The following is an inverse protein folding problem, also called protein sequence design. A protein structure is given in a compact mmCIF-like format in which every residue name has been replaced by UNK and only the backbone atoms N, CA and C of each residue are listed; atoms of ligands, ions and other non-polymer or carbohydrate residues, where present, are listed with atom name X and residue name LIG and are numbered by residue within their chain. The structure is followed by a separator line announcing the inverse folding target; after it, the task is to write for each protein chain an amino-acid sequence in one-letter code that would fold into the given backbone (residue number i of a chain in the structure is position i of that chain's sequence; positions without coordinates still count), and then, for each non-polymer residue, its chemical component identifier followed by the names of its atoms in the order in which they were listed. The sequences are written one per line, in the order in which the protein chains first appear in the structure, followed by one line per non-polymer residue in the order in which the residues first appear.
data_IF_281016125033
#
_entry.id   IF_281016125033
#
_cell.length_a   1.000
_cell.length_b   1.000
_cell.length_c   1.000
_cell.angle_alpha   90.00
_cell.angle_beta   90.00
_cell.angle_gamma   90.00
#
_symmetry.space_group_name_H-M   'P 1'
#
loop_
_entity.id
_entity.type
_entity.pdbx_description
1 polymer ?
#
# COMPACT_ATOMS: atom_id res chain seq x y z
N UNK A 1 29.05 -11.19 -23.39
CA UNK A 1 29.47 -11.09 -22.14
C UNK A 1 29.95 -9.63 -21.85
N UNK A 2 29.30 -8.62 -21.06
CA UNK A 2 29.80 -7.48 -20.98
C UNK A 2 29.97 -7.93 -19.24
N UNK A 3 31.26 -6.93 -18.75
CA UNK A 3 30.90 -7.83 -16.69
C UNK A 3 31.06 -5.89 -16.24
N UNK A 4 30.26 -5.90 -15.18
CA UNK A 4 29.59 -4.33 -14.44
C UNK A 4 30.02 -5.20 -13.36
N UNK A 5 30.89 -4.39 -12.54
CA UNK A 5 31.30 -4.25 -11.25
C UNK A 5 29.92 -3.55 -9.82
N UNK A 6 29.28 -3.89 -9.09
CA UNK A 6 28.72 -3.13 -8.24
C UNK A 6 28.69 -3.40 -6.90
N UNK A 7 28.55 -2.66 -5.84
CA UNK A 7 28.20 -3.11 -4.43
C UNK A 7 27.09 -4.30 -4.37
N UNK A 8 25.64 -3.26 -4.83
CA UNK A 8 24.27 -4.08 -5.00
C UNK A 8 23.51 -3.68 -6.48
N UNK A 9 22.80 -4.82 -6.54
CA UNK A 9 22.03 -4.61 -7.74
C UNK A 9 20.62 -4.89 -7.33
N UNK A 10 19.71 -4.01 -7.87
CA UNK A 10 19.05 -3.70 -7.14
C UNK A 10 17.73 -4.15 -8.38
N UNK A 11 17.13 -5.77 -8.18
CA UNK A 11 16.24 -5.66 -8.95
C UNK A 11 14.67 -5.26 -8.71
N UNK A 12 14.22 -4.34 -9.66
CA UNK A 12 12.75 -3.44 -9.74
C UNK A 12 13.52 -2.02 -9.87
N UNK A 13 12.52 -1.06 -10.53
CA UNK A 13 12.83 0.07 -10.15
C UNK A 13 11.15 0.93 -9.99
N UNK A 14 10.72 0.09 -9.07
CA UNK A 14 8.81 0.30 -8.67
C UNK A 14 9.26 1.11 -7.01
N UNK A 15 8.47 1.60 -6.61
CA UNK A 15 8.67 2.54 -5.69
C UNK A 15 9.60 2.08 -3.92
N UNK A 16 9.60 0.32 -3.77
CA UNK A 16 10.27 0.09 -2.90
C UNK A 16 11.68 0.40 -3.57
N UNK A 17 12.50 -0.42 -4.81
CA UNK A 17 13.49 -0.35 -5.36
C UNK A 17 14.19 1.14 -5.47
N UNK A 18 13.21 1.91 -5.74
CA UNK A 18 13.63 3.36 -5.87
C UNK A 18 13.83 4.26 -4.94
N UNK A 19 13.01 3.73 -2.68
CA UNK A 19 13.13 4.00 -1.88
C UNK A 19 14.46 3.48 -1.69
N UNK A 20 14.45 2.47 -1.46
CA UNK A 20 16.14 1.31 -0.75
C UNK A 20 17.03 2.06 -1.73
N UNK A 21 17.09 2.61 -2.79
CA UNK A 21 18.73 3.27 -3.83
C UNK A 21 18.80 4.54 -3.32
N UNK A 22 17.72 5.49 -3.22
CA UNK A 22 17.53 6.76 -2.58
C UNK A 22 18.60 6.56 -1.20
N UNK A 23 17.94 5.94 -0.02
CA UNK A 23 18.22 5.80 1.15
C UNK A 23 19.73 5.69 1.08
N UNK A 24 20.26 4.57 0.57
CA UNK A 24 21.13 3.98 0.79
C UNK A 24 22.49 4.37 -0.39
N UNK A 25 22.80 5.47 -1.01
CA UNK A 25 23.03 6.32 -2.15
C UNK A 25 23.13 7.39 -1.05
N UNK A 26 22.21 7.79 -0.45
CA UNK A 26 22.37 9.34 0.22
C UNK A 26 23.28 9.33 1.47
N UNK A 27 23.32 7.46 2.19
CA UNK A 27 23.57 7.31 3.18
C UNK A 27 24.98 6.78 3.20
N UNK A 28 25.78 5.98 2.13
CA UNK A 28 26.86 5.48 1.82
C UNK A 28 27.44 5.81 0.41
N UNK A 29 28.58 5.89 -0.04
CA UNK A 29 29.32 5.37 -0.82
C UNK A 29 29.39 4.40 -2.07
N UNK A 30 28.44 3.59 -1.79
CA UNK A 30 27.80 2.45 -2.26
C UNK A 30 27.72 2.91 -3.79
N UNK A 31 28.07 1.51 -4.84
CA UNK A 31 27.80 1.52 -6.46
C UNK A 31 26.48 0.64 -6.65
N UNK A 32 25.48 0.97 -7.45
CA UNK A 32 24.43 0.22 -7.65
C UNK A 32 24.01 0.26 -8.62
N UNK A 33 23.35 -0.88 -9.07
CA UNK A 33 22.85 -1.18 -10.46
C UNK A 33 21.67 -1.42 -10.31
N UNK A 34 20.91 -0.70 -11.02
CA UNK A 34 19.43 -0.91 -11.12
C UNK A 34 19.00 -1.33 -12.31
N UNK A 35 18.38 -2.71 -12.23
CA UNK A 35 17.18 -3.11 -13.43
C UNK A 35 15.69 -3.15 -12.96
N UNK A 36 15.07 -3.03 -14.27
CA UNK A 36 13.89 -2.66 -14.34
C UNK A 36 13.07 -3.37 -15.74
N UNK A 37 12.28 -4.16 -15.83
CA UNK A 37 11.62 -4.58 -17.09
C UNK A 37 10.87 -3.57 -17.97
N UNK A 38 10.16 -2.07 -16.72
CA UNK A 38 9.98 -0.98 -17.72
C UNK A 38 10.65 -0.53 -18.10
N UNK A 39 9.51 0.86 -18.99
CA UNK A 39 10.51 1.81 -20.03
C UNK A 39 11.26 2.96 -18.92
N UNK A 40 10.64 3.06 -17.89
CA UNK A 40 10.73 3.88 -17.07
C UNK A 40 10.72 3.47 -15.50
N UNK A 41 11.39 4.12 -14.30
CA UNK A 41 11.22 4.04 -12.69
C UNK A 41 9.83 4.51 -12.60
N UNK A 42 9.54 3.41 -11.45
CA UNK A 42 7.69 3.68 -11.11
C UNK A 42 7.12 2.11 -11.05
N UNK A 43 7.25 1.32 -11.65
CA UNK A 43 7.02 0.33 -11.42
C UNK A 43 4.95 -0.15 -12.29
N UNK A 44 4.43 -0.64 -11.33
CA UNK A 44 2.97 -0.63 -11.86
C UNK A 44 2.15 1.21 -12.20
N UNK A 45 3.04 2.18 -11.23
CA UNK A 45 2.59 3.17 -11.82
C UNK A 45 2.44 3.47 -13.35
N UNK A 46 3.24 3.08 -14.01
CA UNK A 46 3.45 3.12 -15.65
C UNK A 46 1.99 2.23 -16.34
N UNK A 47 1.62 1.58 -15.63
CA UNK A 47 0.60 0.80 -16.14
C UNK A 47 -1.06 1.44 -15.92
N UNK A 48 -1.09 1.73 -14.53
CA UNK A 48 -1.97 2.53 -13.87
C UNK A 48 -3.03 3.20 -14.69
N UNK A 49 -4.51 3.06 -13.87
CA UNK A 49 -5.70 4.03 -14.85
C UNK A 49 -5.58 5.40 -14.53
N UNK A 50 -5.84 6.10 -15.82
CA UNK A 50 -5.80 7.28 -15.40
C UNK A 50 -6.02 8.29 -14.70
N UNK A 51 -7.35 8.26 -14.16
CA UNK A 51 -7.82 8.61 -12.98
C UNK A 51 -7.29 8.14 -11.32
N UNK A 52 -6.47 7.39 -11.05
CA UNK A 52 -5.66 7.08 -10.26
C UNK A 52 -5.53 7.99 -9.49
N UNK A 53 -4.84 7.83 -7.84
CA UNK A 53 -4.34 9.03 -7.15
C UNK A 53 -4.04 8.24 -6.10
N UNK A 54 -3.06 8.60 -5.55
CA UNK A 54 -2.24 7.90 -4.28
C UNK A 54 -3.47 7.71 -2.99
N UNK A 55 -3.67 6.97 -2.72
CA UNK A 55 -4.33 6.38 -1.03
C UNK A 55 -4.02 7.28 -0.06
N UNK A 56 -2.55 7.63 0.33
CA UNK A 56 -2.57 8.50 1.27
C UNK A 56 -1.76 9.93 0.64
N UNK A 57 -1.16 10.73 1.45
CA UNK A 57 -0.76 12.10 1.33
C UNK A 57 0.63 11.89 0.69
N UNK A 58 0.65 12.50 -0.45
CA UNK A 58 1.51 12.77 -1.22
C UNK A 58 2.81 13.04 -0.29
N UNK A 59 3.02 13.60 0.35
CA UNK A 59 3.99 14.13 1.42
C UNK A 59 4.81 13.10 2.07
N UNK A 60 3.88 11.97 2.21
CA UNK A 60 4.84 11.09 2.81
C UNK A 60 4.73 9.40 1.77
N UNK A 61 4.71 9.64 0.38
CA UNK A 61 5.25 9.23 -0.64
C UNK A 61 6.58 9.40 -1.88
N UNK A 62 7.50 8.05 -2.05
CA UNK A 62 8.67 8.90 -2.79
C UNK A 62 9.52 7.76 -2.20
N UNK A 63 10.49 9.10 -2.41
CA UNK A 63 12.17 8.55 -1.28
C UNK A 63 12.58 9.71 -0.63
N UNK A 64 13.14 9.23 0.32
CA UNK A 64 13.81 10.41 1.57
C UNK A 64 14.09 11.72 1.13
N UNK A 65 14.89 11.96 0.06
CA UNK A 65 15.87 12.75 -0.81
C UNK A 65 15.02 13.62 -1.12
N UNK A 66 13.89 13.41 -2.09
CA UNK A 66 13.02 14.47 -2.25
C UNK A 66 11.61 14.72 -1.91
N UNK A 67 10.70 15.65 -1.86
CA UNK A 67 9.33 16.03 -1.87
C UNK A 67 8.37 15.70 -3.02
N UNK A 68 7.84 14.66 -2.89
CA UNK A 68 7.08 14.52 -3.75
C UNK A 68 5.30 15.35 -4.11
N UNK A 69 5.27 16.04 -4.63
CA UNK A 69 4.25 17.49 -4.55
C UNK A 69 4.78 18.85 -4.69
N UNK A 70 3.81 19.19 -3.51
CA UNK A 70 3.96 20.82 -3.13
C UNK A 70 3.49 20.85 -1.46
N UNK A 71 2.94 19.58 -0.73
CA UNK A 71 2.27 19.78 0.53
C UNK A 71 0.94 20.92 0.14
N UNK A 72 0.40 20.63 -0.86
CA UNK A 72 -0.88 22.10 -1.07
C UNK A 72 -2.12 21.25 0.25
N UNK A 73 -3.17 21.80 -0.19
CA UNK A 73 -4.14 21.51 0.29
C UNK A 73 -5.20 21.22 -0.80
N UNK A 74 -6.18 20.15 -0.74
CA UNK A 74 -6.70 20.32 -2.22
C UNK A 74 -8.35 21.04 -1.72
N UNK A 75 -8.60 21.73 -2.59
CA UNK A 75 -9.45 23.22 -2.27
C UNK A 75 -10.99 23.03 -2.98
N UNK A 76 -10.75 21.43 -3.61
CA UNK A 76 -11.77 21.16 -4.42
C UNK A 76 -12.05 19.65 -4.64
N UNK A 77 -13.29 19.35 -4.90
CA UNK A 77 -13.26 17.70 -4.79
C UNK A 77 -13.72 17.08 -3.52
N UNK A 78 -13.47 15.64 -3.59
CA UNK A 78 -13.77 15.02 -2.11
C UNK A 78 -13.08 15.19 -0.91
N UNK A 79 -12.05 15.25 -1.41
CA UNK A 79 -10.49 15.58 -0.61
C UNK A 79 -10.41 16.73 -0.07
N UNK A 80 -11.35 17.78 -0.38
CA UNK A 80 -11.09 19.21 0.17
C UNK A 80 -10.42 19.20 1.56
N UNK A 81 -9.58 20.06 1.72
CA UNK A 81 -9.09 20.24 2.84
C UNK A 81 -8.27 19.40 3.85
N UNK A 82 -7.69 17.93 2.69
CA UNK A 82 -6.91 17.30 2.86
C UNK A 82 -5.39 17.48 1.97
N UNK A 83 -4.41 16.98 2.60
CA UNK A 83 -3.31 17.26 1.25
C UNK A 83 -3.41 16.19 0.20
N UNK A 84 -3.01 16.97 -0.83
CA UNK A 84 -2.90 16.27 -2.33
C UNK A 84 -2.52 14.90 -2.17
N UNK A 85 -3.55 14.22 -3.22
CA UNK A 85 -3.15 12.64 -3.69
C UNK A 85 -2.50 12.53 -5.48
N UNK A 86 -1.01 12.26 -5.45
CA UNK A 86 -0.53 12.23 -6.96
C UNK A 86 -1.04 11.81 -7.71
N UNK A 87 -1.43 12.21 -8.81
CA UNK A 87 -1.88 11.42 -10.05
C UNK A 87 -1.28 10.29 -10.06
N UNK A 88 -1.15 9.19 -10.98
CA UNK A 88 -0.05 8.16 -11.85
C UNK A 88 1.03 9.33 -12.85
N UNK A 89 0.42 10.31 -13.15
CA UNK A 89 1.08 11.17 -14.13
C UNK A 89 2.67 11.88 -13.16
N UNK A 90 1.88 12.16 -12.02
CA UNK A 90 2.88 12.68 -11.10
C UNK A 90 3.83 11.93 -10.41
N UNK A 91 3.55 10.64 -9.90
CA UNK A 91 4.70 9.67 -9.54
C UNK A 91 5.12 9.21 -10.61
N UNK A 92 4.94 9.00 -11.39
CA UNK A 92 5.84 8.32 -12.94
C UNK A 92 6.80 9.50 -13.05
N UNK A 93 6.70 11.06 -13.44
CA UNK A 93 7.52 12.21 -13.38
C UNK A 93 8.32 12.51 -12.31
N UNK A 94 7.81 11.83 -10.91
CA UNK A 94 8.56 12.32 -10.10
C UNK A 94 9.64 11.23 -9.97
N UNK A 95 9.27 9.78 -10.04
CA UNK A 95 10.25 8.34 -10.32
C UNK A 95 11.24 8.86 -11.36
N UNK A 96 10.68 9.70 -12.50
CA UNK A 96 11.94 10.03 -13.64
C UNK A 96 12.84 10.82 -12.89
N UNK A 97 12.51 11.84 -12.53
CA UNK A 97 13.40 12.93 -12.05
C UNK A 97 14.24 12.44 -10.93
N UNK A 98 13.52 11.71 -9.77
CA UNK A 98 14.97 10.98 -8.88
C UNK A 98 15.71 10.31 -9.79
N UNK A 99 15.27 9.26 -10.93
CA UNK A 99 16.56 8.72 -11.34
C UNK A 99 17.46 9.67 -11.83
N UNK A 100 17.24 10.45 -13.01
CA UNK A 100 17.57 11.13 -14.24
C UNK A 100 18.63 12.18 -13.24
N UNK A 101 17.49 12.94 -12.40
CA UNK A 101 18.34 14.53 -11.56
C UNK A 101 18.66 14.62 -10.49
N UNK A 102 18.85 13.02 -9.45
CA UNK A 102 19.57 12.87 -8.30
C UNK A 102 20.72 11.60 -8.23
N UNK A 103 19.75 10.11 -9.01
CA UNK A 103 20.66 9.27 -8.71
C UNK A 103 21.67 8.90 -9.92
N UNK A 104 21.56 9.19 -11.33
CA UNK A 104 22.19 9.05 -12.10
C UNK A 104 23.74 9.89 -12.14
N UNK A 105 23.16 10.96 -12.11
CA UNK A 105 24.28 12.49 -11.94
C UNK A 105 25.37 12.26 -10.46
N UNK A 106 24.71 11.28 -9.76
CA UNK A 106 26.04 10.80 -8.39
C UNK A 106 26.96 10.08 -9.28
N UNK A 107 26.81 9.51 -10.24
CA UNK A 107 28.02 8.54 -11.20
C UNK A 107 28.15 7.02 -10.13
N UNK A 108 26.96 6.82 -9.48
CA UNK A 108 27.12 6.06 -8.52
C UNK A 108 25.96 5.06 -9.14
N UNK A 109 24.97 5.13 -9.50
CA UNK A 109 24.10 4.24 -10.10
C UNK A 109 23.98 4.21 -11.28
N UNK A 110 24.23 3.08 -11.49
CA UNK A 110 23.64 2.66 -13.28
C UNK A 110 22.23 2.25 -13.02
N UNK A 111 21.36 2.66 -14.25
CA UNK A 111 20.04 2.18 -14.74
C UNK A 111 20.09 1.30 -15.71
N UNK A 112 19.19 0.23 -16.18
CA UNK A 112 19.01 -0.70 -17.08
C UNK A 112 17.47 -0.63 -17.20
N UNK A 113 17.10 0.43 -17.46
CA UNK A 113 14.80 0.05 -18.24
C UNK A 113 15.16 -1.12 -19.15
N UNK A 114 14.12 -1.39 -19.62
CA UNK A 114 13.32 -2.39 -20.32
C UNK A 114 14.80 -3.72 -20.14
N UNK A 115 14.76 -4.32 -19.26
CA UNK A 115 16.06 -5.14 -19.17
C UNK A 115 15.73 -5.78 -18.09
N UNK A 116 15.89 -7.40 -18.25
CA UNK A 116 15.33 -8.64 -17.60
C UNK A 116 16.55 -9.23 -16.52
N UNK A 117 16.24 -9.09 -15.15
CA UNK A 117 17.27 -10.08 -14.43
C UNK A 117 16.85 -11.61 -14.66
N UNK A 118 17.98 -12.79 -14.93
CA UNK A 118 17.83 -13.63 -15.23
C UNK A 118 18.27 -14.59 -14.20
N UNK A 119 18.71 -14.32 -12.97
CA UNK A 119 19.60 -14.37 -11.82
C UNK A 119 20.78 -14.65 -11.98
N UNK A 120 21.30 -14.85 -10.63
CA UNK A 120 22.64 -15.19 -10.20
C UNK A 120 23.70 -13.63 -10.91
N UNK A 121 23.31 -12.88 -10.92
CA UNK A 121 24.16 -11.31 -11.20
C UNK A 121 24.05 -11.55 -12.61
N UNK A 122 22.59 -12.30 -13.41
CA UNK A 122 22.82 -11.45 -14.98
C UNK A 122 21.61 -11.02 -15.74
N UNK A 123 22.06 -10.10 -16.37
CA UNK A 123 21.32 -8.97 -16.82
C UNK A 123 20.74 -9.13 -18.23
N UNK A 124 19.56 -9.41 -18.97
CA UNK A 124 19.44 -9.21 -20.41
C UNK A 124 19.25 -7.73 -20.53
N UNK A 125 19.37 -6.84 -21.56
CA UNK A 125 18.74 -5.94 -22.18
C UNK A 125 17.86 -6.10 -23.03
N UNK A 126 17.01 -4.91 -23.51
CA UNK A 126 15.97 -5.19 -25.05
C UNK A 126 16.44 -5.48 -25.87
N UNK A 127 18.07 -5.04 -26.25
CA UNK A 127 18.54 -5.79 -27.68
C UNK A 127 19.10 -7.08 -27.52
N UNK A 128 18.83 -7.84 -26.50
CA UNK A 128 19.39 -8.97 -25.94
C UNK A 128 20.61 -9.39 -25.46
N UNK A 129 21.14 -8.10 -25.53
CA UNK A 129 23.10 -8.31 -24.81
C UNK A 129 22.57 -8.47 -23.31
N UNK A 130 23.49 -9.64 -23.04
CA UNK A 130 24.11 -10.26 -21.77
C UNK A 130 25.36 -9.55 -21.34
N UNK A 131 24.67 -9.23 -19.68
CA UNK A 131 25.54 -8.65 -18.99
C UNK A 131 25.93 -9.52 -17.73
N UNK A 132 27.63 -10.03 -17.08
CA UNK A 132 27.59 -10.45 -16.03
C UNK A 132 27.81 -8.98 -15.09
N UNK A 133 27.20 -9.42 -13.70
CA UNK A 133 26.71 -8.24 -12.69
C UNK A 133 27.95 -9.08 -11.63
N UNK A 134 29.11 -8.58 -11.01
CA UNK A 134 30.17 -9.27 -10.04
C UNK A 134 29.50 -8.14 -8.84
N UNK A 135 28.49 -8.41 -7.79
CA UNK A 135 27.65 -8.12 -6.76
C UNK A 135 28.50 -8.08 -5.68
N UNK A 136 28.90 -7.11 -4.96
CA UNK A 136 30.26 -7.32 -3.85
C UNK A 136 29.37 -7.74 -2.50
N UNK A 137 28.60 -7.03 -2.48
CA UNK A 137 27.62 -7.28 -1.23
C UNK A 137 26.30 -8.27 -1.89
N UNK A 138 25.31 -7.42 -1.88
CA UNK A 138 23.62 -8.08 -2.08
C UNK A 138 23.23 -7.38 -3.06
N UNK A 139 22.53 -8.91 -3.69
CA UNK A 139 21.23 -8.36 -4.74
C UNK A 139 20.06 -8.10 -3.75
N UNK A 140 19.30 -6.89 -4.42
CA UNK A 140 18.20 -6.34 -3.50
C UNK A 140 16.63 -7.14 -4.31
N UNK A 141 15.84 -7.59 -4.13
CA UNK A 141 14.78 -8.44 -4.43
C UNK A 141 13.84 -6.92 -3.97
N UNK A 142 13.76 -6.05 -4.78
CA UNK A 142 12.58 -5.84 -5.10
C UNK A 142 11.07 -5.66 -5.59
N UNK A 143 10.37 -6.78 -6.45
CA UNK A 143 9.84 -7.45 -7.38
C UNK A 143 8.77 -8.84 -6.16
N UNK A 144 9.65 -8.74 -4.59
CA UNK A 144 8.81 -9.53 -4.08
C UNK A 144 7.27 -9.12 -3.89
N UNK A 145 7.23 -7.94 -3.00
CA UNK A 145 5.97 -7.57 -3.24
C UNK A 145 5.25 -7.13 -4.60
N UNK A 146 5.54 -7.27 -5.74
CA UNK A 146 5.01 -7.66 -6.78
C UNK A 146 3.52 -6.67 -6.80
N UNK A 147 2.79 -5.05 -7.46
CA UNK A 147 1.65 -5.44 -7.58
C UNK A 147 1.53 -5.15 -9.20
N UNK A 148 0.03 -6.08 -9.13
CA UNK A 148 -0.42 -6.25 -10.37
C UNK A 148 -1.96 -5.50 -10.36
N UNK A 149 -1.90 -4.97 -11.57
CA UNK A 149 -3.29 -3.71 -11.31
C UNK A 149 -4.05 -4.28 -12.90
N UNK A 150 -5.24 -4.17 -12.81
CA UNK A 150 -6.09 -4.71 -13.67
C UNK A 150 -5.88 -4.57 -15.19
N UNK A 151 -5.15 -3.77 -15.77
CA UNK A 151 -4.97 -3.95 -17.11
C UNK A 151 -3.51 -4.88 -17.70
N UNK A 152 -2.76 -5.58 -16.41
CA UNK A 152 -1.89 -6.49 -16.39
C UNK A 152 -2.44 -7.89 -16.44
N UNK A 153 -3.61 -7.99 -16.59
CA UNK A 153 -3.78 -9.55 -16.55
C UNK A 153 -6.00 -9.46 -17.31
N UNK A 154 -6.36 -10.05 -18.17
CA UNK A 154 -7.55 -10.47 -17.91
C UNK A 154 -8.50 -10.88 -16.83
N UNK A 155 -9.83 -10.78 -16.45
CA UNK A 155 -10.70 -10.92 -15.92
C UNK A 155 -10.46 -12.52 -15.83
N UNK A 156 -10.39 -13.23 -13.61
CA UNK A 156 -10.19 -14.02 -13.65
C UNK A 156 -11.86 -14.99 -13.44
N UNK A 157 -12.29 -14.30 -14.21
CA UNK A 157 -13.98 -14.85 -14.29
C UNK A 157 -14.06 -15.23 -15.96
N UNK A 158 -15.25 -15.72 -16.85
CA UNK A 158 -15.50 -16.25 -17.57
C UNK A 158 -16.79 -14.79 -18.57
N UNK A 159 -16.38 -14.09 -19.13
CA UNK A 159 -16.72 -13.11 -20.27
C UNK A 159 -17.48 -13.93 -21.72
N UNK A 160 -18.81 -13.89 -21.99
CA UNK A 160 -19.31 -14.14 -23.22
C UNK A 160 -19.07 -13.24 -24.04
N UNK A 161 -18.96 -13.53 -25.14
CA UNK A 161 -18.72 -12.90 -26.53
C UNK A 161 -19.58 -11.86 -26.71
N UNK A 162 -19.36 -10.21 -27.20
CA UNK A 162 -19.53 -9.37 -27.46
C UNK A 162 -20.08 -8.69 -26.23
N UNK A 163 -19.57 -9.40 -24.69
CA UNK A 163 -19.88 -8.35 -23.51
C UNK A 163 -18.64 -7.42 -23.31
N UNK A 164 -19.16 -6.09 -22.74
CA UNK A 164 -17.94 -5.20 -22.98
C UNK A 164 -17.84 -5.56 -21.22
N UNK A 165 -16.34 -6.12 -21.06
CA UNK A 165 -16.02 -5.64 -19.58
C UNK A 165 -14.62 -5.59 -19.77
N UNK A 166 -14.27 -4.21 -19.32
CA UNK A 166 -13.05 -3.67 -19.44
C UNK A 166 -12.41 -3.45 -18.16
N UNK A 167 -10.73 -3.40 -18.13
CA UNK A 167 -10.13 -2.24 -16.99
C UNK A 167 -10.16 -1.20 -16.66
N UNK A 168 -10.69 -1.10 -15.15
CA UNK A 168 -10.39 0.71 -15.26
C UNK A 168 -9.64 1.46 -15.99
N UNK A 169 -8.54 1.24 -16.62
CA UNK A 169 -7.87 2.23 -17.91
C UNK A 169 -8.65 2.40 -18.94
N UNK A 170 -9.23 1.47 -19.42
CA UNK A 170 -10.72 1.59 -20.40
C UNK A 170 -11.73 2.63 -20.57
N UNK A 171 -12.01 2.16 -18.94
CA UNK A 171 -13.27 3.17 -18.35
C UNK A 171 -13.39 4.14 -19.43
N UNK A 172 -12.55 5.31 -18.99
CA UNK A 172 -12.91 6.81 -19.70
C UNK A 172 -13.15 6.45 -21.02
N UNK A 173 -12.77 5.43 -22.04
CA UNK A 173 -13.24 5.55 -23.21
C UNK A 173 -14.10 4.99 -23.67
N UNK A 174 -14.56 3.92 -22.89
CA UNK A 174 -15.78 2.84 -23.16
C UNK A 174 -17.03 3.26 -21.76
N UNK A 175 -17.03 4.11 -21.41
CA UNK A 175 -18.02 4.85 -20.82
C UNK A 175 -19.33 5.64 -21.24
N UNK A 176 -18.68 6.27 -22.41
CA UNK A 176 -19.64 6.79 -23.10
C UNK A 176 -21.06 6.19 -23.89
N UNK A 177 -22.26 7.06 -23.64
CA UNK A 177 -23.29 6.18 -24.19
C UNK A 177 -23.79 4.76 -23.75
N UNK A 178 -23.26 4.25 -22.88
CA UNK A 178 -23.62 3.37 -21.79
C UNK A 178 -24.89 3.29 -20.99
N UNK A 179 -25.85 2.59 -20.67
CA UNK A 179 -26.78 2.89 -19.74
C UNK A 179 -26.39 2.35 -18.62
N UNK A 180 -25.75 0.91 -18.23
CA UNK A 180 -25.80 0.63 -16.85
C UNK A 180 -23.87 0.29 -16.56
N UNK A 181 -24.19 0.49 -15.45
CA UNK A 181 -21.96 0.06 -15.18
C UNK A 181 -22.50 -0.79 -14.11
N UNK A 182 -21.69 -2.08 -14.45
CA UNK A 182 -21.32 -3.15 -13.40
C UNK A 182 -20.07 -2.96 -12.64
N UNK A 183 -19.61 -2.59 -11.65
CA UNK A 183 -18.43 -2.38 -10.87
C UNK A 183 -17.90 -3.66 -10.10
N UNK A 184 -16.89 -4.44 -10.76
CA UNK A 184 -16.55 -6.15 -10.33
C UNK A 184 -15.32 -6.08 -9.13
N UNK A 185 -15.49 -6.05 -8.00
CA UNK A 185 -14.66 -5.52 -7.12
C UNK A 185 -14.33 -4.45 -5.76
N UNK A 186 -14.33 -5.02 -4.78
CA UNK A 186 -14.44 -4.52 -3.17
C UNK A 186 -13.38 -3.89 -2.77
N UNK A 187 -12.08 -3.68 -3.44
CA UNK A 187 -11.42 -3.17 -3.63
C UNK A 187 -11.03 -1.76 -3.83
N UNK A 188 -10.31 -1.21 -3.58
CA UNK A 188 -9.83 0.45 -3.41
C UNK A 188 -10.10 0.78 -5.08
N UNK A 189 -9.41 0.61 -5.87
CA UNK A 189 -9.52 0.66 -7.51
C UNK A 189 -11.41 0.43 -7.74
N UNK A 190 -12.46 -0.50 -7.50
CA UNK A 190 -13.65 -0.67 -7.08
C UNK A 190 -14.31 0.43 -6.75
N UNK A 191 -13.83 1.63 -5.38
CA UNK A 191 -14.05 2.63 -4.86
C UNK A 191 -14.00 3.56 -6.34
N UNK A 192 -12.40 3.12 -6.60
CA UNK A 192 -12.08 4.44 -7.50
C UNK A 192 -12.72 5.20 -8.73
N UNK A 193 -13.48 3.31 -9.26
CA UNK A 193 -13.72 3.49 -10.32
C UNK A 193 -15.65 3.68 -9.86
N UNK A 194 -16.11 3.66 -8.82
CA UNK A 194 -17.52 4.21 -8.21
C UNK A 194 -17.46 5.61 -8.37
N UNK A 195 -16.05 6.05 -8.08
CA UNK A 195 -15.82 7.57 -8.02
C UNK A 195 -16.16 8.43 -8.93
N UNK A 196 -15.62 8.04 -9.88
CA UNK A 196 -15.21 8.60 -10.83
C UNK A 196 -16.38 8.40 -12.06
N UNK A 197 -17.29 7.22 -11.95
CA UNK A 197 -18.50 7.57 -12.79
C UNK A 197 -19.15 8.67 -11.71
N UNK A 198 -19.45 8.41 -11.14
CA UNK A 198 -20.73 9.52 -10.23
C UNK A 198 -19.80 11.05 -9.65
N UNK A 199 -18.29 11.28 -9.94
CA UNK A 199 -17.69 12.37 -10.65
C UNK A 199 -18.18 13.25 -11.93
N UNK A 200 -18.29 11.80 -12.98
CA UNK A 200 -18.39 12.80 -14.21
C UNK A 200 -20.08 12.69 -14.30
N UNK A 201 -20.99 12.68 -13.13
CA UNK A 201 -22.63 12.77 -13.30
C UNK A 201 -23.28 11.56 -13.92
N UNK A 202 -22.65 10.65 -13.53
CA UNK A 202 -23.25 9.14 -14.13
C UNK A 202 -24.23 9.05 -12.45
N UNK A 203 -26.05 8.98 -12.45
CA UNK A 203 -26.73 8.95 -11.22
C UNK A 203 -26.36 7.51 -10.55
N UNK A 204 -26.43 7.02 -9.41
CA UNK A 204 -25.88 5.94 -8.51
C UNK A 204 -27.03 5.32 -8.88
N UNK A 205 -28.47 5.21 -9.52
CA UNK A 205 -29.10 4.12 -9.92
C UNK A 205 -28.57 3.44 -11.03
N UNK A 206 -27.78 4.48 -11.57
CA UNK A 206 -26.92 3.46 -12.63
C UNK A 206 -26.04 2.52 -12.50
N UNK A 207 -25.02 2.46 -11.22
CA UNK A 207 -24.76 1.62 -10.71
C UNK A 207 -24.95 0.35 -9.98
N UNK A 208 -24.21 -0.42 -10.01
CA UNK A 208 -24.81 -2.41 -9.72
C UNK A 208 -23.09 -2.19 -9.20
N UNK A 209 -22.67 -2.86 -7.90
CA UNK A 209 -21.55 -2.51 -7.37
C UNK A 209 -21.65 -4.21 -6.71
N UNK A 210 -20.80 -5.21 -7.26
CA UNK A 210 -20.55 -5.95 -6.95
C UNK A 210 -19.10 -5.99 -5.91
N UNK A 211 -19.71 -6.71 -4.46
CA UNK A 211 -18.53 -6.39 -3.43
C UNK A 211 -19.09 -7.88 -2.67
N UNK A 212 -18.42 -8.92 -2.97
CA UNK A 212 -18.96 -10.09 -2.09
C UNK A 212 -18.29 -9.86 -0.69
N UNK A 213 -17.31 -8.99 0.10
CA UNK A 213 -16.95 -8.75 1.09
C UNK A 213 -17.07 -7.25 1.34
N UNK A 214 -17.76 -6.11 2.48
CA UNK A 214 -17.53 -5.67 3.08
C UNK A 214 -16.71 -5.14 3.50
N UNK A 215 -15.52 -3.81 3.37
CA UNK A 215 -14.26 -3.31 4.19
C UNK A 215 -14.01 -2.77 5.23
N UNK A 216 -13.45 -2.69 6.16
CA UNK A 216 -13.10 -1.80 6.95
C UNK A 216 -12.55 -0.68 6.32
N UNK A 217 -12.35 0.35 6.58
CA UNK A 217 -11.55 1.65 5.76
C UNK A 217 -11.06 2.74 6.80
N UNK A 218 -10.57 3.20 6.40
CA UNK A 218 -9.50 4.04 7.03
C UNK A 218 -10.12 5.64 6.56
N UNK A 219 -10.09 6.46 8.09
CA UNK A 219 -10.35 7.67 7.50
C UNK A 219 -9.08 8.37 6.78
N UNK A 220 -8.96 8.60 6.15
CA UNK A 220 -7.88 9.60 5.39
C UNK A 220 -7.38 10.58 6.37
N UNK A 221 -7.80 11.28 6.93
CA UNK A 221 -8.26 12.80 7.60
C UNK A 221 -6.98 12.29 9.06
N UNK A 222 -7.27 11.23 9.65
CA UNK A 222 -6.29 10.61 10.55
C UNK A 222 -4.81 9.93 10.12
N UNK A 223 -4.74 9.94 8.55
CA UNK A 223 -3.29 9.49 8.39
C UNK A 223 -2.73 11.09 7.71
N UNK A 224 -2.96 12.12 7.98
CA UNK A 224 -2.41 12.98 7.48
C UNK A 224 -1.14 13.29 8.36
N UNK A 225 -0.06 13.43 7.47
CA UNK A 225 1.29 14.39 7.81
C UNK A 225 1.31 15.19 8.29
N UNK A 226 2.40 16.26 8.84
CA UNK A 226 2.53 17.63 9.36
C UNK A 226 2.16 18.16 10.55
N UNK A 227 2.91 19.40 10.51
CA UNK A 227 2.06 20.12 11.90
C UNK A 227 0.82 20.69 11.74
N UNK A 228 -0.15 20.89 10.75
CA UNK A 228 -1.40 21.09 10.54
C UNK A 228 -2.30 19.67 11.10
N UNK A 229 -2.04 18.86 10.60
CA UNK A 229 -2.74 18.05 11.21
C UNK A 229 -2.08 16.98 12.70
N UNK A 230 -1.18 17.12 12.95
CA UNK A 230 -0.49 16.66 13.91
C UNK A 230 -1.49 16.23 15.32
N UNK A 231 -2.27 17.36 15.86
CA UNK A 231 -3.59 17.05 16.95
C UNK A 231 -4.04 15.93 16.21
N UNK A 232 -4.44 15.60 15.25
CA UNK A 232 -5.70 15.13 14.79
C UNK A 232 -5.12 13.62 14.88
N UNK A 233 -4.07 13.74 14.40
CA UNK A 233 -3.29 12.21 14.20
C UNK A 233 -2.59 11.65 15.22
N UNK A 234 -2.01 12.78 16.26
CA UNK A 234 -2.39 12.05 17.77
C UNK A 234 -3.17 11.81 18.26
N UNK A 235 -4.66 12.43 18.31
CA UNK A 235 -5.51 11.89 19.19
C UNK A 235 -6.48 10.31 18.51
N UNK A 236 -6.10 10.55 17.51
CA UNK A 236 -6.32 8.96 16.32
C UNK A 236 -5.43 7.87 16.86
N UNK A 237 -4.08 8.39 16.84
CA UNK A 237 -3.36 7.33 17.55
C UNK A 237 -3.74 6.93 18.52
N UNK A 238 -3.58 7.75 20.10
CA UNK A 238 -4.26 7.32 20.99
C UNK A 238 -5.35 6.57 21.41
N UNK A 239 -6.51 6.91 20.32
CA UNK A 239 -7.81 6.33 20.50
C UNK A 239 -7.68 5.09 20.23
N UNK A 240 -6.46 4.86 19.02
CA UNK A 240 -6.46 3.11 18.92
C UNK A 240 -6.01 2.73 19.41
N UNK A 241 -5.08 2.98 20.21
CA UNK A 241 -4.06 2.50 21.72
C UNK A 241 -5.29 1.83 22.00
N UNK A 242 -6.12 2.62 22.76
CA UNK A 242 -6.82 2.89 23.62
C UNK A 242 -7.82 1.85 23.30
N UNK A 243 -8.59 1.57 22.17
CA UNK A 243 -9.75 0.76 21.61
C UNK A 243 -8.94 -0.31 21.82
N UNK A 244 -7.58 -0.88 21.31
CA UNK A 244 -7.17 -2.04 21.09
C UNK A 244 -6.53 -2.49 22.71
N UNK A 245 -6.12 -1.85 23.59
CA UNK A 245 -5.65 -2.64 24.87
C UNK A 245 -7.59 -2.69 25.85
N UNK A 246 -8.82 -1.69 25.50
CA UNK A 246 -9.89 -2.04 26.20
C UNK A 246 -11.09 -2.52 26.14
N UNK A 247 -10.47 -3.26 24.45
CA UNK A 247 -11.75 -4.10 23.80
C UNK A 247 -11.71 -5.40 24.81
N UNK A 248 -12.96 -5.79 24.85
CA UNK A 248 -13.33 -7.07 25.32
C UNK A 248 -12.82 -8.02 24.26
N UNK A 249 -14.04 -8.27 23.40
CA UNK A 249 -13.64 -9.36 22.07
C UNK A 249 -13.42 -8.69 20.87
N UNK A 250 -13.35 -9.31 19.86
CA UNK A 250 -12.78 -8.92 18.44
C UNK A 250 -13.87 -8.16 18.44
N UNK A 251 -14.97 -7.77 18.00
CA UNK A 251 -16.48 -7.02 17.55
C UNK A 251 -16.20 -6.27 18.39
N UNK A 252 -15.78 -5.89 19.80
CA UNK A 252 -15.82 -4.87 20.57
C UNK A 252 -14.88 -3.99 20.51
N UNK A 253 -13.68 -4.58 19.74
CA UNK A 253 -12.60 -4.04 19.31
C UNK A 253 -12.85 -2.96 17.91
N UNK A 254 -13.35 -3.69 16.99
CA UNK A 254 -14.05 -3.11 15.67
C UNK A 254 -14.93 -2.01 16.12
N UNK A 255 -16.40 -2.24 16.53
CA UNK A 255 -17.05 -1.35 17.09
C UNK A 255 -16.52 0.05 18.06
N UNK A 256 -15.39 0.14 18.74
CA UNK A 256 -14.38 0.86 19.18
C UNK A 256 -13.59 1.81 17.95
N UNK A 257 -12.96 1.23 17.47
CA UNK A 257 -12.24 1.67 15.88
C UNK A 257 -13.11 2.42 15.26
N UNK A 258 -14.50 2.11 15.11
CA UNK A 258 -15.57 2.66 14.18
C UNK A 258 -15.97 3.71 14.95
N UNK A 259 -16.26 3.58 16.63
CA UNK A 259 -16.47 4.76 17.64
C UNK A 259 -15.98 5.82 17.16
N UNK A 260 -14.46 5.51 17.13
CA UNK A 260 -13.14 6.85 17.24
C UNK A 260 -12.60 7.44 15.62
N UNK A 261 -13.50 6.40 14.75
CA UNK A 261 -13.17 6.92 13.48
C UNK A 261 -11.96 6.14 13.28
N UNK A 262 -11.19 5.48 13.65
CA UNK A 262 -9.93 5.00 13.29
C UNK A 262 -10.73 4.13 12.07
N UNK A 263 -11.67 3.31 12.44
CA UNK A 263 -12.06 3.12 11.10
C UNK A 263 -13.64 3.09 10.43
N UNK A 264 -13.76 2.93 9.25
CA UNK A 264 -15.21 3.39 8.90
C UNK A 264 -15.74 2.14 7.73
N UNK A 265 -17.05 2.23 7.79
CA UNK A 265 -17.95 1.03 6.91
C UNK A 265 -18.42 1.87 6.57
N UNK A 266 -19.31 0.90 5.11
CA UNK A 266 -19.85 1.84 3.95
C UNK A 266 -20.86 1.51 4.45
N UNK A 267 -21.66 0.41 4.89
CA UNK A 267 -22.99 -0.24 4.89
C UNK A 267 -23.37 -0.15 6.48
N UNK A 268 -23.79 0.51 7.04
CA UNK A 268 -24.19 0.49 8.83
C UNK A 268 -24.79 -0.94 9.25
N UNK A 269 -25.66 -1.73 8.32
CA UNK A 269 -26.11 -2.92 8.91
C UNK A 269 -24.98 -4.35 8.18
N UNK A 270 -24.17 -3.52 7.52
CA UNK A 270 -23.04 -5.15 7.19
C UNK A 270 -21.73 -5.08 8.33
N UNK A 271 -21.81 -5.94 8.41
CA UNK A 271 -20.05 -6.20 9.47
C UNK A 271 -19.27 -6.64 8.30
N UNK A 272 -18.31 -5.78 8.07
CA UNK A 272 -17.02 -6.20 7.18
C UNK A 272 -16.48 -7.11 7.82
N UNK A 273 -16.03 -7.79 6.83
CA UNK A 273 -15.12 -8.74 6.72
C UNK A 273 -13.95 -8.76 5.95
N UNK A 274 -13.04 -7.81 5.40
CA UNK A 274 -12.15 -7.15 4.26
C UNK A 274 -11.60 -6.12 5.43
N UNK A 275 -10.00 -6.44 5.29
CA UNK A 275 -9.36 -5.17 5.85
C UNK A 275 -8.30 -5.50 4.64
N UNK A 276 -7.67 -4.20 3.75
CA UNK A 276 -6.51 -4.18 2.60
C UNK A 276 -6.18 -2.69 2.64
N UNK A 277 -6.03 -1.77 3.84
CA UNK A 277 -5.84 -0.61 4.22
C UNK A 277 -6.44 0.24 3.20
N UNK A 278 -7.68 0.06 2.95
CA UNK A 278 -8.12 1.17 1.72
C UNK A 278 -8.78 2.59 2.50
N UNK A 279 -8.05 3.51 2.02
CA UNK A 279 -8.47 4.81 3.02
C UNK A 279 -9.55 5.37 1.73
N UNK A 280 -10.27 6.38 2.68
CA UNK A 280 -11.17 7.21 1.69
C UNK A 280 -11.12 8.46 2.85
N UNK A 281 -11.42 9.60 2.28
CA UNK A 281 -12.27 10.97 3.06
C UNK A 281 -14.22 10.57 3.70
N UNK A 282 -13.91 11.31 4.27
CA UNK A 282 -15.33 11.13 4.86
C UNK A 282 -16.83 11.82 3.39
N UNK A 283 -16.10 12.16 2.66
CA UNK A 283 -17.10 12.82 1.42
C UNK A 283 -16.77 11.62 0.04
N UNK A 284 -15.94 11.47 -0.12
CA UNK A 284 -16.02 9.93 -0.93
C UNK A 284 -16.68 9.15 -0.16
N UNK A 285 -16.73 8.60 1.14
CA UNK A 285 -17.97 7.66 1.70
C UNK A 285 -19.40 8.38 1.37
N UNK A 286 -19.46 9.19 1.76
CA UNK A 286 -20.89 9.56 0.96
C UNK A 286 -21.11 9.77 0.29
N UNK A 287 -20.44 9.70 -1.26
CA UNK A 287 -20.42 9.27 -2.64
C UNK A 287 -20.89 7.73 -2.79
N UNK A 288 -20.21 7.05 -2.00
CA UNK A 288 -19.99 5.82 -2.43
C UNK A 288 -21.21 4.91 -1.40
N UNK A 289 -21.95 5.38 -0.44
CA UNK A 289 -23.04 5.32 0.29
C UNK A 289 -24.07 5.76 -0.97
N UNK A 290 -24.24 6.19 -1.70
CA UNK A 290 -25.53 6.92 -2.60
C UNK A 290 -25.68 5.07 -3.32
N UNK A 291 -25.20 4.66 -3.79
CA UNK A 291 -24.98 3.71 -4.82
C UNK A 291 -25.86 2.32 -3.65
N UNK A 292 -27.42 2.16 -3.82
CA UNK A 292 -28.16 1.42 -3.36
C UNK A 292 -28.43 0.21 -3.89
N UNK A 293 -27.39 -0.25 -5.37
CA UNK A 293 -27.41 -1.71 -5.97
C UNK A 293 -26.21 -2.30 -5.78
N UNK A 294 -25.95 -2.72 -4.40
CA UNK A 294 -24.43 -3.34 -3.85
C UNK A 294 -25.10 -4.90 -3.52
N UNK A 295 -24.05 -5.73 -4.36
CA UNK A 295 -24.57 -7.36 -4.44
C UNK A 295 -23.53 -7.89 -3.83
N UNK A 296 -23.69 -8.26 -3.05
CA UNK A 296 -23.15 -9.51 -1.45
C UNK A 296 -23.33 -10.95 -2.39
N UNK A 297 -23.57 -11.76 -3.28
CA UNK A 297 -23.70 -12.65 -3.82
C UNK A 297 -22.45 -13.61 -4.11
N UNK A 298 -21.31 -13.24 -3.06
CA UNK A 298 -20.15 -14.25 -3.73
C UNK A 298 -19.24 -13.66 -5.15
N UNK A 299 -18.24 -14.54 -5.41
CA UNK A 299 -17.86 -13.51 -6.54
C UNK A 299 -18.00 -14.05 -7.64
N UNK A 300 -17.80 -13.52 -9.19
CA UNK A 300 -18.21 -13.30 -10.29
C UNK A 300 -17.59 -14.50 -11.22
N UNK A 301 -18.40 -15.62 -11.33
CA UNK A 301 -17.65 -17.31 -12.22
C UNK A 301 -17.94 -17.05 -13.47
N UNK A 302 -19.19 -16.05 -14.17
CA UNK A 302 -19.40 -16.25 -15.75
C UNK A 302 -20.43 -14.69 -15.73
N UNK A 303 -20.32 -14.05 -16.72
CA UNK A 303 -20.67 -13.20 -17.16
C UNK A 303 -21.38 -13.19 -18.87
N UNK A 304 -22.80 -13.21 -18.63
CA UNK A 304 -23.40 -13.97 -20.05
C UNK A 304 -24.70 -12.48 -20.39
N UNK A 305 -24.91 -12.56 -21.70
CA UNK A 305 -26.17 -11.82 -22.09
C UNK A 305 -27.00 -10.94 -21.40
N UNK A 306 -27.91 -12.20 -20.41
CA UNK A 306 -29.17 -11.91 -19.33
C UNK A 306 -28.84 -12.34 -18.18
N UNK A 307 -27.82 -12.83 -17.64
CA UNK A 307 -27.45 -12.90 -16.11
C UNK A 307 -26.13 -12.71 -15.74
N UNK A 308 -25.49 -12.41 -14.53
CA UNK A 308 -24.31 -12.14 -13.92
C UNK A 308 -24.47 -13.68 -13.26
N UNK A 309 -23.73 -14.95 -13.17
CA UNK A 309 -23.21 -15.65 -12.20
C UNK A 309 -22.42 -15.52 -11.55
N UNK A 310 -22.70 -16.15 -9.98
CA UNK A 310 -21.68 -15.60 -9.11
C UNK A 310 -22.11 -16.63 -7.98
N UNK A 311 -20.68 -16.89 -7.02
CA UNK A 311 -20.82 -18.49 -5.97
C UNK A 311 -21.90 -18.15 -5.68
N UNK A 312 -22.57 -17.33 -4.93
CA UNK A 312 -24.39 -18.10 -4.02
C UNK A 312 -25.09 -17.18 -4.82
N UNK A 313 -24.97 -16.74 -6.07
CA UNK A 313 -25.88 -16.71 -6.69
C UNK A 313 -26.25 -16.21 -8.25
N UNK A 314 -27.25 -15.54 -9.02
CA UNK A 314 -27.69 -14.97 -9.46
C UNK A 314 -28.20 -13.82 -9.99
N UNK A 315 -27.72 -12.87 -10.73
CA UNK A 315 -28.89 -11.80 -11.00
C UNK A 315 -28.59 -11.71 -12.57
N UNK A 316 -29.73 -10.45 -12.86
CA UNK A 316 -30.01 -10.29 -14.27
C UNK A 316 -28.91 -9.64 -14.70
N UNK A 317 -28.93 -9.57 -16.06
CA UNK A 317 -28.21 -8.37 -16.91
C UNK A 317 -28.41 -8.22 -17.71
N UNK A 318 -28.15 -6.39 -18.36
CA UNK A 318 -28.65 -5.86 -19.43
C UNK A 318 -27.62 -5.93 -20.53
N UNK A 319 -27.59 -6.35 -21.74
CA UNK A 319 -26.88 -6.24 -23.00
C UNK A 319 -26.04 -4.75 -23.42
N UNK A 320 -26.61 -4.03 -22.94
CA UNK A 320 -25.94 -2.41 -22.75
C UNK A 320 -25.07 -2.17 -21.62
N UNK A 321 -24.73 -2.59 -20.81
CA UNK A 321 -23.95 -2.85 -19.28
C UNK A 321 -22.30 -3.09 -19.68
N UNK A 322 -21.15 -1.82 -19.39
CA UNK A 322 -20.43 -1.69 -19.11
C UNK A 322 -20.15 -2.63 -17.70
N UNK A 323 -19.11 -3.65 -17.90
CA UNK A 323 -18.50 -4.23 -16.94
C UNK A 323 -17.35 -3.58 -16.55
N UNK A 324 -16.61 -2.98 -15.67
CA UNK A 324 -15.56 -2.69 -14.81
C UNK A 324 -14.99 -3.85 -13.79
N UNK A 325 -13.53 -4.28 -14.28
CA UNK A 325 -13.15 -5.41 -13.44
C UNK A 325 -11.84 -4.89 -13.12
N UNK A 326 -12.67 -4.26 -11.94
CA UNK A 326 -11.47 -4.47 -10.68
C UNK A 326 -11.20 -5.13 -9.88
N UNK A 327 -11.22 -6.16 -10.44
CA UNK A 327 -10.69 -7.38 -9.14
C UNK A 327 -9.19 -7.96 -8.90
N UNK A 328 -8.36 -7.03 -9.54
CA UNK A 328 -6.84 -7.75 -9.71
C UNK A 328 -6.43 -7.33 -8.33
N UNK A 329 -5.26 -8.32 -7.60
CA UNK A 329 -4.89 -8.17 -6.29
C UNK A 329 -3.56 -7.23 -6.76
N UNK A 330 -3.65 -6.08 -5.80
CA UNK A 330 -2.85 -4.83 -6.23
C UNK A 330 -1.81 -5.19 -4.98
N UNK A 331 -2.21 -6.41 -4.08
CA UNK A 331 -1.04 -6.47 -3.03
C UNK A 331 -1.12 -7.43 -2.35
N UNK A 332 -0.92 -8.90 -3.01
CA UNK A 332 -1.24 -10.32 -2.81
C UNK A 332 -0.45 -10.55 -1.13
N UNK A 333 -1.06 -11.47 -0.77
CA UNK A 333 -0.33 -11.88 0.80
C UNK A 333 0.76 -12.73 0.46
N UNK A 334 2.12 -12.46 0.62
CA UNK A 334 2.86 -13.61 0.93
C UNK A 334 2.97 -13.84 1.98
N UNK A 335 3.88 -14.64 1.88
CA UNK A 335 4.13 -15.53 3.40
C UNK A 335 5.78 -14.69 3.76
N UNK A 336 5.94 -14.05 4.89
CA UNK A 336 7.04 -13.44 4.85
C UNK A 336 8.37 -14.58 4.68
N UNK A 337 9.76 -13.49 4.73
CA UNK A 337 10.98 -14.74 4.72
C UNK A 337 11.82 -13.37 5.45
N UNK A 338 12.86 -13.99 5.83
CA UNK A 338 13.97 -13.11 6.08
C UNK A 338 14.25 -11.92 4.92
N UNK A 339 14.13 -11.09 5.64
CA UNK A 339 14.73 -9.88 4.95
C UNK A 339 16.00 -9.86 4.56
N UNK A 340 17.28 -9.90 5.11
CA UNK A 340 18.48 -9.74 5.22
C UNK A 340 19.29 -11.48 5.04
N UNK A 341 19.28 -12.09 3.78
CA UNK A 341 19.99 -13.61 3.77
C UNK A 341 21.15 -13.31 3.40
N UNK A 342 22.02 -13.34 4.04
CA UNK A 342 23.24 -13.77 2.94
C UNK A 342 23.95 -12.59 2.09
N UNK A 343 23.39 -12.89 0.76
CA UNK A 343 24.15 -12.68 -0.65
C UNK A 343 22.67 -11.35 -0.90
N UNK A 344 21.53 -11.98 -0.43
CA UNK A 344 20.01 -11.24 -0.80
C UNK A 344 19.29 -10.18 0.34
N UNK A 345 18.62 -9.56 -0.02
CA UNK A 345 17.33 -8.20 0.40
C UNK A 345 16.37 -8.82 -0.17
N UNK A 346 15.52 -8.87 0.61
CA UNK A 346 14.23 -9.16 0.11
C UNK A 346 13.32 -8.22 0.55
N UNK A 347 13.00 -7.06 0.05
CA UNK A 347 12.57 -5.79 0.60
C UNK A 347 10.78 -6.20 0.49
N UNK A 348 10.52 -6.56 1.87
CA UNK A 348 9.02 -6.71 2.39
C UNK A 348 8.31 -5.21 3.34
N UNK A 349 7.61 -5.23 3.70
CA UNK A 349 6.67 -4.18 4.69
C UNK A 349 7.23 -4.44 5.89
N UNK A 350 7.84 -3.07 6.32
CA UNK A 350 7.90 -3.70 7.87
C UNK A 350 7.38 -2.75 8.69
N UNK A 351 6.61 -1.77 8.22
CA UNK A 351 5.33 -1.30 8.97
C UNK A 351 4.01 -1.53 8.02
N UNK A 352 2.77 -1.77 8.29
CA UNK A 352 1.34 -1.75 7.89
C UNK A 352 1.77 -0.77 6.82
N UNK A 353 1.32 -1.01 5.50
CA UNK A 353 0.84 -0.67 4.32
C UNK A 353 1.68 0.94 3.97
N UNK A 354 3.26 0.89 4.87
CA UNK A 354 4.12 1.59 4.15
C UNK A 354 5.07 0.91 3.58
N UNK A 355 5.27 0.56 2.17
CA UNK A 355 6.34 -0.34 1.60
C UNK A 355 7.56 0.93 1.19
N UNK A 356 7.24 2.02 0.83
CA UNK A 356 8.58 3.03 0.52
C UNK A 356 9.20 3.19 1.94
N UNK A 357 8.40 3.78 3.01
CA UNK A 357 9.60 3.63 3.99
C UNK A 357 9.89 2.81 4.87
N UNK A 358 8.93 1.15 4.71
CA UNK A 358 9.59 0.51 5.37
C UNK A 358 11.10 -0.41 4.06
N UNK A 359 11.13 0.32 2.61
CA UNK A 359 12.32 -0.21 1.73
C UNK A 359 13.70 1.17 1.84
N UNK A 360 13.13 2.26 2.30
CA UNK A 360 13.90 2.84 2.89
C UNK A 360 14.84 2.67 4.43
N UNK A 361 13.63 2.23 5.42
CA UNK A 361 14.45 1.95 6.43
C UNK A 361 15.21 1.05 5.94
N UNK A 362 14.71 -0.10 5.37
CA UNK A 362 15.98 -1.51 5.33
C UNK A 362 16.77 -1.28 4.91
N UNK A 363 17.28 -0.26 3.82
CA UNK A 363 18.27 0.19 3.46
C UNK A 363 19.39 1.12 4.22
N UNK A 364 18.36 2.17 5.22
CA UNK A 364 19.25 2.65 6.64
C UNK A 364 19.75 1.52 7.37
N UNK A 365 19.10 0.27 7.88
CA UNK A 365 19.67 -0.94 8.48
C UNK A 365 20.49 -1.35 7.52
N UNK A 366 20.81 -1.39 6.40
CA UNK A 366 21.60 -2.30 5.78
C UNK A 366 22.92 -1.48 6.08
N UNK A 367 22.53 -0.04 5.80
CA UNK A 367 24.06 1.03 6.04
C UNK A 367 24.85 0.92 7.26
N UNK A 368 23.74 0.91 8.06
CA UNK A 368 24.06 1.01 9.75
C UNK A 368 24.53 -0.10 10.87
N UNK A 369 24.38 -1.00 10.23
CA UNK A 369 24.08 -2.25 11.06
C UNK A 369 25.39 -3.68 10.23
N UNK A 370 26.12 -4.37 10.95
CA UNK A 370 26.94 -5.43 10.23
C UNK A 370 26.07 -6.87 10.76
N UNK A 371 25.76 -6.79 11.41
CA UNK A 371 24.60 -8.51 11.23
C UNK A 371 23.45 -8.66 10.99
N UNK A 372 23.64 -9.30 10.35
CA UNK A 372 22.00 -9.75 9.61
C UNK A 372 20.82 -10.23 10.55
N UNK A 373 21.56 -10.82 12.12
CA UNK A 373 20.31 -10.84 13.32
C UNK A 373 19.47 -10.34 13.32
N UNK A 374 20.71 -8.84 13.40
CA UNK A 374 20.39 -7.62 14.47
C UNK A 374 19.37 -7.07 13.44
N UNK A 375 19.90 -6.85 11.99
CA UNK A 375 18.77 -6.22 11.36
C UNK A 375 17.06 -7.07 11.22
N UNK A 376 17.61 -8.46 10.51
CA UNK A 376 16.25 -8.97 10.81
C UNK A 376 15.49 -8.95 11.92
N UNK A 377 16.26 -8.88 13.01
CA UNK A 377 15.09 -8.35 14.64
C UNK A 377 14.48 -6.75 14.53
N UNK A 378 15.33 -5.94 13.82
CA UNK A 378 14.99 -4.15 13.22
C UNK A 378 14.14 -4.71 12.28
N UNK A 379 13.61 -5.11 11.77
CA UNK A 379 13.52 -5.48 10.32
C UNK A 379 12.18 -6.66 9.94
N UNK A 380 11.33 -6.90 10.97
CA UNK A 380 10.66 -8.11 11.01
C UNK A 380 9.52 -7.82 9.94
N UNK A 381 8.98 -8.33 9.09
CA UNK A 381 8.12 -8.70 8.12
C UNK A 381 6.76 -7.99 8.71
N UNK A 382 5.52 -7.40 8.17
CA UNK A 382 4.79 -7.10 8.74
C UNK A 382 3.70 -7.57 7.37
N UNK A 383 3.01 -8.52 7.60
CA UNK A 383 2.08 -8.53 6.33
C UNK A 383 1.09 -8.12 5.57
N UNK A 384 0.45 -8.18 4.37
CA UNK A 384 -0.40 -7.44 4.04
C UNK A 384 -1.37 -8.09 4.34
N UNK A 385 -2.60 -7.25 5.11
CA UNK A 385 -4.04 -8.17 5.38
C UNK A 385 -5.13 -8.28 4.25
N UNK A 386 -6.10 -9.06 4.34
CA UNK A 386 -7.16 -9.47 3.83
C UNK A 386 -8.62 -9.51 4.39
N UNK A 387 -8.45 -10.17 5.64
CA UNK A 387 -9.62 -10.20 6.91
C UNK A 387 -9.57 -9.22 7.44
N UNK A 388 -10.47 -9.20 7.92
CA UNK A 388 -10.90 -7.96 9.44
C UNK A 388 -9.87 -8.25 10.30
N UNK A 389 -9.62 -9.88 10.98
CA UNK A 389 -8.89 -10.38 11.82
C UNK A 389 -7.40 -10.11 11.36
N UNK A 390 -7.22 -9.89 10.18
CA UNK A 390 -5.56 -9.81 9.78
C UNK A 390 -5.33 -7.87 10.19
N UNK A 391 -6.34 -7.05 10.46
CA UNK A 391 -5.86 -6.05 10.94
C UNK A 391 -4.86 -6.58 12.57
N UNK A 392 -5.57 -7.15 13.44
CA UNK A 392 -4.98 -7.59 14.69
C UNK A 392 -3.13 -8.09 14.04
N UNK A 393 -3.46 -9.11 13.47
CA UNK A 393 -1.73 -9.32 13.26
C UNK A 393 -0.77 -8.38 12.47
N UNK A 394 -1.28 -7.60 11.67
CA UNK A 394 -0.90 -6.77 11.12
C UNK A 394 -0.43 -5.73 12.10
N UNK A 395 -1.31 -5.32 13.23
CA UNK A 395 -1.17 -4.47 13.91
C UNK A 395 -0.31 -4.42 14.93
N UNK A 396 -0.29 -5.72 15.41
CA UNK A 396 0.97 -6.68 16.49
C UNK A 396 2.30 -6.70 15.89
N UNK A 397 2.25 -6.95 14.92
CA UNK A 397 3.65 -7.25 13.81
C UNK A 397 4.26 -5.39 13.81
N UNK A 398 3.10 -4.57 13.41
CA UNK A 398 3.95 -3.64 13.41
C UNK A 398 4.40 -2.58 14.57
N UNK A 399 3.26 -3.06 15.93
CA UNK A 399 3.51 -2.68 17.21
C UNK A 399 5.07 -3.05 17.56
N UNK A 400 4.80 -4.29 17.68
CA UNK A 400 6.44 -4.98 17.91
C UNK A 400 7.80 -4.30 17.33
N UNK A 401 7.80 -4.21 16.40
CA UNK A 401 8.52 -3.42 15.37
C UNK A 401 9.21 -1.81 16.03
N UNK A 402 7.84 -1.12 16.31
CA UNK A 402 7.93 0.07 16.77
C UNK A 402 8.60 0.16 18.26
N UNK A 403 8.14 -0.96 19.04
CA UNK A 403 8.65 -1.35 20.51
C UNK A 403 10.34 -1.35 20.33
N UNK A 404 10.78 -2.28 19.70
CA UNK A 404 12.32 -2.45 19.12
C UNK A 404 12.66 -0.90 18.70
N UNK A 405 12.51 -0.39 17.46
CA UNK A 405 12.50 0.75 17.55
C UNK A 405 13.10 1.99 18.55
N UNK A 406 11.95 1.60 19.28
CA UNK A 406 11.74 3.06 20.05
C UNK A 406 13.24 2.56 21.28
N UNK A 407 13.79 1.82 21.32
CA UNK A 407 14.72 1.32 22.25
C UNK A 407 16.26 1.04 21.52
N UNK A 408 16.31 1.65 20.07
CA UNK A 408 17.45 1.75 19.97
C UNK A 408 17.51 3.81 19.39
N UNK A 409 18.12 4.33 20.64
CA UNK A 409 18.78 5.81 20.21
C UNK A 409 18.49 6.28 19.08
N UNK A 410 19.67 5.46 18.07
CA UNK A 410 20.35 5.88 16.63
C UNK A 410 19.30 5.60 15.52
N UNK A 411 18.64 5.27 15.82
CA UNK A 411 17.39 4.65 14.99
C UNK A 411 16.23 5.35 15.67
N UNK A 412 16.31 5.76 16.08
CA UNK A 412 15.47 7.03 16.95
C UNK A 412 15.34 8.08 15.71
N UNK A 413 16.96 8.46 16.39
CA UNK A 413 17.22 9.64 15.63
C UNK A 413 16.93 9.82 14.12
N UNK A 414 16.97 8.74 13.38
CA UNK A 414 16.70 8.60 11.76
C UNK A 414 15.35 8.54 11.69
N UNK A 415 14.63 7.55 12.46
CA UNK A 415 13.00 7.67 12.21
C UNK A 415 12.46 9.43 12.27
N UNK A 416 13.39 10.20 13.49
CA UNK A 416 12.75 11.65 13.89
C UNK A 416 12.92 12.36 12.32
N UNK A 417 14.23 12.17 11.87
CA UNK A 417 14.40 12.81 10.32
C UNK A 417 13.88 12.44 9.29
N UNK A 418 13.61 11.07 8.78
CA UNK A 418 13.03 10.36 7.46
C UNK A 418 11.66 10.92 7.10
N UNK A 419 11.63 11.73 5.94
CA UNK A 419 10.74 12.18 5.42
C UNK A 419 9.16 11.49 5.34
N UNK A 420 9.86 10.23 4.85
CA UNK A 420 8.80 8.74 4.61
C UNK A 420 7.82 8.05 5.84
N UNK A 421 8.87 8.80 7.24
CA UNK A 421 8.00 8.34 8.42
C UNK A 421 6.79 9.13 8.64
N UNK A 422 5.62 8.65 8.52
CA UNK A 422 4.58 9.13 9.27
C UNK A 422 4.21 9.98 10.49
N UNK A 423 5.36 8.88 11.71
CA UNK A 423 5.49 9.54 13.11
C UNK A 423 6.71 10.41 13.14
N UNK A 424 7.06 10.73 12.02
CA UNK A 424 8.05 11.98 11.76
C UNK A 424 8.04 13.34 13.29
N UNK A 425 6.71 13.67 12.89
CA UNK A 425 6.38 14.76 13.35
C UNK A 425 5.83 14.52 14.77
N UNK A 426 5.77 13.31 15.54
CA UNK A 426 5.39 12.37 16.77
C UNK A 426 7.27 12.84 17.35
N UNK A 427 8.36 12.40 16.53
CA UNK A 427 9.55 12.67 17.30
C UNK A 427 10.13 13.34 17.17
N UNK A 428 10.27 13.93 15.88
CA UNK A 428 11.14 15.36 15.64
C UNK A 428 11.84 16.29 16.97
N UNK A 429 10.33 16.64 17.38
CA UNK A 429 9.91 17.64 18.60
C UNK A 429 10.84 16.79 20.26
N UNK A 430 11.18 15.43 19.92
CA UNK A 430 11.48 15.19 21.00
C UNK A 430 13.36 15.34 21.47
N UNK A 431 13.81 15.26 19.51
CA UNK A 431 15.41 14.99 19.77
C UNK A 431 16.00 15.92 20.52
N UNK A 432 14.96 17.39 20.31
CA UNK A 432 15.55 18.69 21.17
C UNK A 432 15.42 18.52 22.29
N UNK A 433 14.57 17.38 23.17
CA UNK A 433 14.35 17.55 24.58
C UNK A 433 14.87 16.13 25.61
N UNK A 434 16.45 15.84 25.55
CA UNK A 434 16.42 14.43 25.85
C UNK A 434 15.59 13.85 27.34
N UNK A 435 15.58 14.41 28.63
CA UNK A 435 15.10 13.82 29.24
C UNK A 435 13.58 13.64 29.12
N UNK A 436 12.81 14.63 28.20
CA UNK A 436 11.32 14.61 27.77
C UNK A 436 11.36 13.55 26.93
N UNK A 437 12.32 12.88 25.87
CA UNK A 437 12.50 11.82 25.17
C UNK A 437 12.31 10.40 26.06
N UNK A 438 13.16 10.15 26.73
CA UNK A 438 12.94 9.23 27.04
C UNK A 438 11.67 8.70 28.19
N UNK A 439 10.91 9.57 28.81
CA UNK A 439 10.26 9.88 29.46
C UNK A 439 8.92 9.42 28.41
N UNK A 440 8.73 10.03 27.20
CA UNK A 440 7.48 9.90 26.52
C UNK A 440 7.74 8.37 25.87
N UNK A 441 8.97 8.59 25.09
CA UNK A 441 9.14 6.86 24.24
C UNK A 441 8.82 6.18 25.50
N UNK A 442 9.33 6.17 26.47
CA UNK A 442 8.64 5.12 27.90
C UNK A 442 7.37 4.67 27.90
N UNK A 443 6.44 5.75 28.08
CA UNK A 443 4.73 5.88 28.03
C UNK A 443 4.47 5.27 26.41
N UNK A 444 4.79 5.73 25.35
CA UNK A 444 4.59 5.15 24.12
C UNK A 444 4.89 3.56 24.07
N UNK A 445 5.82 3.02 25.04
CA UNK A 445 6.69 2.13 24.67
C UNK A 445 5.71 1.09 25.99
N UNK A 446 4.86 1.70 27.09
CA UNK A 446 4.11 1.20 27.62
C UNK A 446 2.86 0.86 27.12
N UNK A 447 2.24 2.09 26.64
CA UNK A 447 0.83 1.97 25.95
C UNK A 447 0.72 0.91 24.50
N UNK A 448 1.75 0.88 23.80
CA UNK A 448 2.16 -0.57 22.99
C UNK A 448 1.86 -1.57 23.43
N UNK A 449 2.77 -1.78 24.48
CA UNK A 449 2.87 -3.11 25.00
C UNK A 449 1.45 -3.98 25.60
N UNK A 450 0.54 -2.69 26.65
CA UNK A 450 -0.53 -2.87 26.81
C UNK A 450 -1.78 -3.42 25.92
N UNK A 451 -1.85 -2.87 24.55
CA UNK A 451 -2.29 -2.56 23.23
C UNK A 451 -1.55 -4.25 23.01
N UNK A 452 -0.40 -4.36 22.53
CA UNK A 452 -0.39 -5.55 22.40
C UNK A 452 -0.99 -7.10 23.24
N UNK A 453 -0.55 -6.87 24.13
CA UNK A 453 -0.90 -7.74 25.32
C UNK A 453 -2.52 -8.25 25.43
N UNK A 454 -3.33 -7.59 24.93
CA UNK A 454 -4.73 -7.56 24.97
C UNK A 454 -4.90 -8.00 23.35
N UNK A 455 -4.73 -7.57 22.30
CA UNK A 455 -4.81 -7.87 21.05
C UNK A 455 -4.55 -9.11 20.86
N UNK A 456 -2.91 -9.93 21.67
CA UNK A 456 -2.81 -11.36 21.56
C UNK A 456 -3.77 -12.38 22.30
N UNK A 457 -4.42 -11.95 23.79
CA UNK A 457 -5.34 -12.33 23.98
C UNK A 457 -6.67 -12.38 23.06
N UNK A 458 -6.95 -11.40 22.17
CA UNK A 458 -8.11 -11.21 21.85
C UNK A 458 -7.80 -12.37 20.32
N UNK A 459 -6.78 -12.89 19.93
CA UNK A 459 -6.41 -13.52 19.24
C UNK A 459 -6.36 -15.35 19.39
N UNK A 460 -6.38 -15.31 20.49
CA UNK A 460 -6.24 -16.67 21.17
C UNK A 460 -7.52 -17.02 21.48
N UNK A 461 -8.88 -16.01 21.53
CA UNK A 461 -10.16 -16.72 21.81
C UNK A 461 -10.72 -17.01 20.75
N UNK A 462 -11.22 -18.47 20.05
CA UNK A 462 -11.95 -18.81 19.23
C UNK A 462 -12.88 -18.01 18.90
N UNK A 463 -13.09 -17.39 17.24
CA UNK A 463 -13.93 -16.77 17.12
C UNK A 463 -15.04 -18.05 16.84
N UNK A 464 -16.31 -17.87 17.85
CA UNK A 464 -17.43 -18.42 17.72
C UNK A 464 -18.14 -17.77 15.95
N UNK A 465 -17.78 -18.34 14.95
CA UNK A 465 -18.53 -17.59 13.55
C UNK A 465 -18.10 -19.62 12.72
N UNK A 466 -19.19 -19.73 11.68
CA UNK A 466 -18.82 -20.88 11.52
C UNK A 466 -17.91 -21.02 10.28
N UNK A 467 -17.08 -21.65 9.98
CA UNK A 467 -16.00 -21.89 9.15
C UNK A 467 -17.02 -23.25 8.19
N UNK A 468 -16.82 -22.33 7.08
CA UNK A 468 -16.94 -22.77 5.58
C UNK A 468 -15.76 -22.89 5.45
N UNK A 469 -15.92 -24.40 5.44
CA UNK A 469 -14.79 -25.34 5.15
C UNK A 469 -14.49 -24.84 3.35
N UNK A 470 -13.38 -24.37 3.51
CA UNK A 470 -12.46 -24.31 2.07
C UNK A 470 -12.32 -25.41 1.10
N UNK A 471 -13.00 -26.09 0.05
CA UNK A 471 -12.53 -27.32 -0.56
C UNK A 471 -12.45 -26.61 -2.26
#
# INVERSE_FOLDING_TARGET
MRTIETDYLVVGAGAMGMAFTDTLVAETDARVVVVDRGHQPGGHWTRAYPYVRLHQPSASYGVNSRTLGSDALDQSGWNKGLYELATAGDVCAYFDRVMQQDLLPTGRVSYFPMSEYLGEGRIRDLAGMEYSVGVRRRVVDATFLHTVVPSMRPPPYQVADGIGCVPPNELPDHAPGRDRYVIVGAGKTGMDACLWLLGNGIPPERLTWIMPRDSWLLDRANVQPGPQFFNRFRASFAARLQSAAAASSVEDLFERLEATGNLLRLDPSVRPTMYRCATVSSAELTQLRRIGDIVRLGRVERIESEKIILTDGTIAADPSTLYIDCTADGLERHSATAIFDGNLITLQSVRGCQQVFSASLIAHIEAAYDDDLAKNQLCVPVPHPDTDLDWLEMTLAEQRNEIRWISDPQLMDWLASARLNLLRDMYAPLLQRPRARERLLGMIKSALQAANDNLERLNTVPSDSPTKIRT
#
